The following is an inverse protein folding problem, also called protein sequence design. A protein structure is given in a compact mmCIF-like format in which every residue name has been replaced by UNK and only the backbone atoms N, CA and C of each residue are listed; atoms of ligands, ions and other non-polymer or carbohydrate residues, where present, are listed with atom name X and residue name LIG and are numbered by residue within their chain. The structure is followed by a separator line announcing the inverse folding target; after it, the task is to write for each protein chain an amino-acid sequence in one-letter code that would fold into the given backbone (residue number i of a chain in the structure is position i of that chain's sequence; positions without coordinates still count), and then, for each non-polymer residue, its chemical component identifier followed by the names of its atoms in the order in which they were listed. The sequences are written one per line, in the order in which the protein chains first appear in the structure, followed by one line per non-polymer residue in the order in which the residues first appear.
data_IF_227397790015
#
_entry.id   IF_227397790015
#
_cell.length_a   1.000
_cell.length_b   1.000
_cell.length_c   1.000
_cell.angle_alpha   90.00
_cell.angle_beta   90.00
_cell.angle_gamma   90.00
#
_symmetry.space_group_name_H-M   'P 1'
#
loop_
_entity.id
_entity.type
_entity.pdbx_description
1 polymer ?
#
# COMPACT_ATOMS: atom_id res chain seq x y z
N UNK A 1 16.44 18.64 -5.82
CA UNK A 1 16.70 18.10 -4.00
C UNK A 1 15.84 17.16 -4.78
N UNK A 2 16.03 15.48 -4.94
CA UNK A 2 15.44 14.17 -4.69
C UNK A 2 15.09 14.15 -3.01
N UNK A 3 13.86 14.54 -3.11
CA UNK A 3 13.01 14.02 -1.89
C UNK A 3 12.94 12.73 -1.51
N UNK A 4 13.43 12.48 -0.57
CA UNK A 4 13.26 10.78 -0.29
C UNK A 4 12.25 10.46 0.20
N UNK A 5 11.54 9.61 -0.85
CA UNK A 5 10.14 9.31 -0.18
C UNK A 5 10.08 8.27 0.52
N UNK A 6 9.49 8.46 1.77
CA UNK A 6 9.21 8.16 2.93
C UNK A 6 8.51 6.56 2.31
N UNK A 7 8.89 5.43 2.94
CA UNK A 7 8.71 4.15 2.40
C UNK A 7 8.26 3.34 3.62
N UNK A 8 6.75 2.73 4.15
CA UNK A 8 6.83 2.32 5.20
C UNK A 8 6.21 0.86 4.76
N UNK A 9 6.23 -0.01 5.56
CA UNK A 9 5.47 -1.53 5.08
C UNK A 9 4.71 -1.77 6.57
N UNK A 10 3.74 -2.77 6.25
CA UNK A 10 2.68 -2.92 7.22
C UNK A 10 3.14 -4.80 6.91
N UNK A 11 3.14 -5.21 7.65
CA UNK A 11 2.84 -6.78 7.88
C UNK A 11 1.83 -7.25 8.72
N UNK A 12 0.85 -8.20 7.69
CA UNK A 12 -0.65 -8.46 7.91
C UNK A 12 -0.52 -9.84 7.60
N UNK A 13 -0.84 -10.81 8.38
CA UNK A 13 -1.19 -11.95 8.06
C UNK A 13 -2.36 -12.51 7.03
N UNK A 14 -3.57 -11.59 7.44
CA UNK A 14 -4.70 -12.05 7.02
C UNK A 14 -5.06 -11.26 6.00
N UNK A 15 -5.46 -12.28 4.65
CA UNK A 15 -5.77 -11.19 3.46
C UNK A 15 -6.92 -9.70 3.67
N UNK A 16 -7.93 -10.35 4.12
CA UNK A 16 -9.41 -9.54 4.86
C UNK A 16 -8.73 -8.33 5.43
N UNK A 17 -7.71 -8.02 6.36
CA UNK A 17 -7.08 -6.85 7.30
C UNK A 17 -6.53 -6.13 5.97
N UNK A 18 -5.24 -6.98 5.22
CA UNK A 18 -4.83 -6.23 4.20
C UNK A 18 -5.21 -5.37 3.40
N UNK A 19 -6.38 -5.69 2.81
CA UNK A 19 -7.48 -5.21 2.22
C UNK A 19 -7.97 -3.94 2.83
N UNK A 20 -8.53 -4.21 3.95
CA UNK A 20 -8.95 -2.93 5.09
C UNK A 20 -8.34 -2.00 4.99
N UNK A 21 -7.18 -2.82 5.75
CA UNK A 21 -5.79 -1.38 5.75
C UNK A 21 -5.17 -0.68 4.55
N UNK A 22 -5.52 -0.92 3.14
CA UNK A 22 -4.67 -0.90 2.12
C UNK A 22 -5.93 0.66 1.90
N UNK A 23 -7.39 0.13 2.15
CA UNK A 23 -8.51 0.55 1.51
C UNK A 23 -8.18 2.38 2.53
N UNK A 24 -8.54 2.04 4.14
CA UNK A 24 -7.83 3.18 4.51
C UNK A 24 -6.94 3.98 4.66
N UNK A 25 -5.60 3.54 4.12
CA UNK A 25 -4.51 4.37 3.64
C UNK A 25 -4.73 5.29 2.79
N UNK A 26 -5.46 4.47 1.56
CA UNK A 26 -5.86 5.39 0.71
C UNK A 26 -6.64 6.21 0.56
N UNK A 27 -7.86 6.35 1.15
CA UNK A 27 -8.84 7.26 1.64
C UNK A 27 -7.90 8.03 2.33
N UNK A 28 -6.95 7.81 2.85
CA UNK A 28 -6.02 9.40 4.05
C UNK A 28 -5.14 9.87 2.85
N UNK A 29 -5.23 9.50 1.85
CA UNK A 29 -4.40 10.03 0.89
C UNK A 29 -3.18 9.56 0.68
N UNK A 30 -2.65 8.29 1.14
CA UNK A 30 -1.49 7.02 0.94
C UNK A 30 -1.62 6.44 -0.41
N UNK A 31 -0.48 6.82 -0.88
CA UNK A 31 -0.50 6.05 -1.68
C UNK A 31 -0.13 4.17 -1.42
N UNK A 32 -0.76 3.35 -1.93
CA UNK A 32 -0.84 1.96 -1.06
C UNK A 32 -0.11 0.79 -1.93
N UNK A 33 0.72 -0.13 -1.77
CA UNK A 33 0.98 -1.12 -3.29
C UNK A 33 0.96 -2.71 -2.16
N UNK A 34 0.48 -3.88 -2.68
CA UNK A 34 0.38 -4.81 -1.91
C UNK A 34 1.99 -5.15 -2.35
N UNK A 35 2.56 -5.83 -1.38
CA UNK A 35 3.67 -6.46 -1.34
C UNK A 35 3.75 -7.56 -0.96
N UNK A 36 4.48 -9.02 -1.64
CA UNK A 36 4.51 -10.19 -1.36
C UNK A 36 6.03 -10.47 -1.21
N UNK A 37 6.89 -10.78 -0.22
CA UNK A 37 8.05 -10.72 0.18
C UNK A 37 8.30 -12.51 0.23
N UNK A 38 9.24 -13.68 -0.24
CA UNK A 38 9.89 -14.96 0.38
C UNK A 38 10.44 -14.54 1.53
N UNK A 39 10.19 -15.27 2.23
CA UNK A 39 10.71 -15.42 3.57
C UNK A 39 11.47 -16.89 3.41
N UNK A 40 12.84 -16.77 3.63
CA UNK A 40 14.09 -17.96 3.39
C UNK A 40 13.32 -19.40 2.75
N UNK A 41 12.92 -19.03 1.82
CA UNK A 41 12.37 -19.76 0.59
C UNK A 41 10.88 -20.93 0.82
N UNK A 42 10.48 -20.69 2.06
CA UNK A 42 9.79 -21.54 2.77
C UNK A 42 8.04 -21.09 3.12
N UNK A 43 7.93 -19.44 3.22
CA UNK A 43 6.86 -18.43 3.64
C UNK A 43 6.81 -17.61 2.45
N UNK A 44 5.29 -17.19 2.37
CA UNK A 44 5.24 -15.66 1.31
C UNK A 44 4.90 -15.28 2.58
N UNK A 45 5.63 -13.70 2.90
CA UNK A 45 4.94 -12.71 4.05
C UNK A 45 4.59 -11.76 2.70
N UNK A 46 3.35 -11.21 3.35
CA UNK A 46 2.29 -10.29 2.52
C UNK A 46 2.18 -9.17 3.05
N UNK A 47 3.01 -7.76 2.39
CA UNK A 47 2.38 -6.97 3.38
C UNK A 47 2.33 -5.40 2.62
N UNK A 48 1.50 -4.48 3.12
CA UNK A 48 1.10 -3.37 1.97
C UNK A 48 2.32 -2.05 2.72
N UNK A 49 2.68 -2.00 1.47
CA UNK A 49 3.82 -0.98 1.12
C UNK A 49 2.99 0.05 0.93
N UNK A 50 3.19 1.39 2.06
CA UNK A 50 2.57 2.67 1.88
C UNK A 50 3.48 4.21 1.71
N UNK A 51 3.27 4.65 1.47
CA UNK A 51 4.38 6.43 1.19
C UNK A 51 3.38 7.68 1.05
N UNK A 52 3.80 8.74 1.28
CA UNK A 52 3.29 10.02 1.49
C UNK A 52 3.94 10.52 -0.19
N UNK A 53 2.45 10.42 -0.97
CA UNK A 53 3.12 10.93 -2.19
C UNK A 53 1.25 11.37 -3.00
N UNK A 54 1.48 12.60 -3.39
CA UNK A 54 0.46 13.06 -4.14
C UNK A 54 -1.01 11.98 -5.08
N UNK A 55 -1.68 11.73 -4.68
CA UNK A 55 -2.77 10.93 -5.10
C UNK A 55 -3.05 11.39 -6.54
N UNK A 56 -1.96 11.52 -7.30
CA UNK A 56 -2.46 11.60 -8.93
C UNK A 56 -3.60 10.59 -9.66
N UNK A 57 -4.84 10.56 -8.69
CA UNK A 57 -5.95 10.00 -9.49
C UNK A 57 -6.25 10.52 -10.77
N UNK A 58 -5.15 9.31 -11.41
CA UNK A 58 -5.26 9.79 -13.29
C UNK A 58 -6.69 8.24 -13.17
N UNK A 59 -7.83 9.16 -13.70
CA UNK A 59 -8.65 8.22 -14.00
C UNK A 59 -9.93 7.60 -13.54
N UNK A 60 -10.25 8.38 -12.26
CA UNK A 60 -11.96 8.36 -11.70
C UNK A 60 -12.56 9.08 -12.60
N UNK A 61 -12.92 9.02 -13.33
CA UNK A 61 -14.41 9.77 -13.24
C UNK A 61 -15.53 9.73 -12.76
N UNK A 62 -15.56 10.66 -11.92
CA UNK A 62 -16.37 10.76 -10.91
C UNK A 62 -18.03 11.41 -11.96
N UNK A 63 -18.78 9.98 -11.61
CA UNK A 63 -20.30 10.29 -12.66
C UNK A 63 -20.75 11.21 -11.58
N UNK A 64 -21.57 11.90 -13.03
CA UNK A 64 -22.73 13.18 -12.05
C UNK A 64 -23.53 13.09 -11.42
#
# INVERSE_FOLDING_TARGET
MAGSKEVFYLKIGSEADRVTVASILFRNGYSVQPVKQKKDGRSNEYLVKYWIGETMVEGAEIPK
#
